data_IF_631844684527
#
_entry.id   IF_631844684527
#
_cell.length_a   1.000
_cell.length_b   1.000
_cell.length_c   1.000
_cell.angle_alpha   90.00
_cell.angle_beta   90.00
_cell.angle_gamma   90.00
#
_symmetry.space_group_name_H-M   'P 1'
#
loop_
_entity.id
_entity.type
_entity.pdbx_description
1 polymer ?
#
# COMPACT_ATOMS: atom_id res chain seq x y z
N UNK A 1 -2.04 8.57 -3.60
CA UNK A 1 -1.96 7.27 -2.78
C UNK A 1 -1.90 6.17 -3.78
N UNK A 2 -1.73 5.30 -2.54
CA UNK A 2 -1.79 3.56 -3.23
C UNK A 2 -2.63 3.09 -2.04
N UNK A 3 -3.54 2.40 -3.06
CA UNK A 3 -4.25 1.58 -1.93
C UNK A 3 -4.16 0.28 -2.18
N UNK A 4 -3.84 -0.29 -0.93
CA UNK A 4 -2.68 -1.39 -0.67
C UNK A 4 -3.30 -1.99 0.59
N UNK A 5 -4.51 -2.70 0.56
CA UNK A 5 -5.79 -2.67 1.97
C UNK A 5 -6.34 -4.34 1.07
N UNK A 6 -5.84 -4.48 -0.51
CA UNK A 6 -6.79 -5.70 -0.67
C UNK A 6 -6.44 -6.87 -0.42
N UNK A 7 -7.34 -7.62 -0.38
CA UNK A 7 -6.95 -9.33 0.32
C UNK A 7 -6.38 -10.48 -0.67
N UNK A 8 -6.03 -9.74 -2.33
CA UNK A 8 -6.08 -10.69 -3.28
C UNK A 8 -7.05 -12.11 -3.61
N UNK A 9 -8.29 -12.22 -3.04
CA UNK A 9 -8.87 -13.34 -3.39
C UNK A 9 -8.71 -14.28 -4.38
N UNK A 10 -8.97 -13.05 -5.87
CA UNK A 10 -8.21 -13.84 -7.27
C UNK A 10 -7.12 -13.77 -7.68
N UNK A 11 -5.67 -14.03 -6.91
CA UNK A 11 -4.42 -13.59 -7.28
C UNK A 11 -4.36 -15.34 -6.17
N UNK A 12 -3.63 -16.56 -6.89
CA UNK A 12 -3.80 -17.47 -6.71
C UNK A 12 -2.18 -17.84 -5.81
N UNK A 13 -1.33 -16.79 -6.07
CA UNK A 13 -0.09 -16.85 -5.50
C UNK A 13 0.09 -16.42 -4.25
N UNK A 14 -1.07 -16.07 -3.43
CA UNK A 14 -1.21 -15.68 -2.31
C UNK A 14 -1.04 -13.74 -2.47
N UNK A 15 -0.68 -13.15 -1.45
CA UNK A 15 -0.66 -11.58 -1.49
C UNK A 15 -0.17 -10.95 -3.00
N UNK A 16 -1.29 -10.66 -3.41
CA UNK A 16 -0.04 -9.73 -4.60
C UNK A 16 0.73 -8.89 -4.57
N UNK A 17 0.34 -8.45 -3.36
CA UNK A 17 1.27 -6.75 -3.11
C UNK A 17 2.60 -7.52 -2.44
N UNK A 18 2.87 -8.45 -2.05
CA UNK A 18 3.94 -9.40 -1.54
C UNK A 18 4.56 -9.94 -2.44
N UNK A 19 4.19 -10.31 -3.86
CA UNK A 19 4.68 -11.07 -4.69
C UNK A 19 5.85 -10.03 -5.61
N UNK A 20 6.94 -10.83 -5.98
CA UNK A 20 8.02 -10.45 -6.50
C UNK A 20 7.99 -10.15 -7.81
N UNK A 21 8.27 -9.59 -8.37
CA UNK A 21 8.26 -8.96 -9.66
C UNK A 21 10.08 -8.35 -10.26
N UNK A 22 11.34 -8.82 -10.69
CA UNK A 22 12.55 -8.57 -10.61
C UNK A 22 13.03 -8.48 -9.59
N UNK A 23 12.84 -9.08 -8.45
CA UNK A 23 13.07 -9.10 -7.20
C UNK A 23 12.56 -8.35 -6.25
N UNK A 24 11.81 -7.07 -6.35
CA UNK A 24 11.49 -6.72 -5.95
C UNK A 24 9.28 -6.67 -5.77
N UNK A 25 9.12 -6.81 -4.23
CA UNK A 25 7.67 -6.83 -3.83
C UNK A 25 6.79 -6.01 -5.09
N UNK A 26 5.67 -5.90 -5.15
CA UNK A 26 4.90 -5.35 -6.33
C UNK A 26 4.70 -3.97 -5.33
N UNK A 27 3.89 -3.61 -3.99
CA UNK A 27 3.78 -2.60 -3.19
C UNK A 27 5.30 -1.83 -3.40
N UNK A 28 6.30 -2.40 -3.15
CA UNK A 28 7.62 -1.56 -2.83
C UNK A 28 7.90 -0.96 -4.39
N UNK A 29 7.54 -1.85 -5.58
CA UNK A 29 7.83 -1.07 -7.01
C UNK A 29 6.42 0.38 -6.79
N UNK A 30 5.27 -0.25 -6.38
CA UNK A 30 4.55 0.84 -6.97
C UNK A 30 5.04 2.40 -5.95
N UNK A 31 5.55 1.85 -4.64
CA UNK A 31 5.90 3.23 -3.40
C UNK A 31 7.26 3.78 -3.66
N UNK A 32 8.08 3.31 -4.38
CA UNK A 32 9.24 3.76 -4.99
C UNK A 32 8.70 4.59 -6.44
N UNK A 33 7.77 4.35 -6.81
CA UNK A 33 7.22 4.75 -8.36
C UNK A 33 6.43 6.19 -8.18
N UNK A 34 5.42 6.26 -6.75
CA UNK A 34 4.99 7.61 -6.52
C UNK A 34 5.77 8.33 -5.92
N UNK A 35 7.17 7.90 -4.77
CA UNK A 35 7.94 8.99 -4.44
C UNK A 35 8.76 9.29 -5.56
N UNK A 36 9.07 8.88 -6.55
CA UNK A 36 9.69 9.37 -8.06
C UNK A 36 8.82 10.51 -8.69
N UNK A 37 7.50 10.24 -8.52
CA UNK A 37 6.30 11.47 -9.35
C UNK A 37 6.73 12.97 -8.29
N UNK A 38 6.13 13.84 -9.17
CA UNK A 38 5.75 15.05 -8.33
C UNK A 38 4.88 15.55 -7.69
N UNK A 39 4.24 13.88 -6.84
CA UNK A 39 3.00 14.01 -5.58
C UNK A 39 3.88 14.40 -4.44
N UNK A 40 2.90 15.57 -3.71
CA UNK A 40 3.58 16.57 -2.85
C UNK A 40 3.45 15.78 -1.33
N UNK A 41 2.77 14.62 -1.66
CA UNK A 41 2.24 13.32 -0.40
C UNK A 41 1.65 12.11 -1.24
N UNK A 42 2.82 10.75 -0.59
CA UNK A 42 2.12 9.44 -0.66
C UNK A 42 2.34 8.80 0.60
N UNK A 43 0.43 9.02 0.59
CA UNK A 43 0.11 8.13 1.57
C UNK A 43 -0.56 6.64 0.89
N UNK A 44 -0.21 5.61 2.18
CA UNK A 44 -0.19 3.97 2.03
C UNK A 44 -0.95 3.44 2.30
N UNK A 45 -2.35 3.19 2.03
CA UNK A 45 -3.38 2.73 2.65
C UNK A 45 -3.09 1.17 3.08
N UNK A 46 -2.86 0.35 4.12
CA UNK A 46 -2.69 -0.80 4.14
C UNK A 46 -4.03 -1.36 4.90
N UNK A 47 -4.18 -2.69 4.48
CA UNK A 47 -5.20 -3.96 5.35
C UNK A 47 -4.98 -5.57 5.17
N UNK A 48 -5.45 -5.73 4.82
CA UNK A 48 -5.38 -7.66 4.60
C UNK A 48 -3.88 -7.15 4.80
N UNK A 49 -2.81 -8.50 5.82
CA UNK A 49 -2.07 -8.48 6.46
C UNK A 49 -1.07 -7.61 5.92
N UNK A 50 -1.15 -6.12 6.83
CA UNK A 50 -0.74 -4.83 6.96
C UNK A 50 0.88 -5.22 7.15
N UNK A 51 1.27 -5.66 8.17
CA UNK A 51 2.54 -5.82 9.37
C UNK A 51 3.55 -6.23 7.75
N UNK A 52 3.26 -7.31 7.41
CA UNK A 52 3.64 -7.66 6.03
C UNK A 52 4.07 -6.80 4.75
N UNK A 53 3.31 -6.03 4.69
CA UNK A 53 2.79 -5.15 3.30
C UNK A 53 3.74 -4.25 4.04
N UNK A 54 3.97 -3.35 5.27
CA UNK A 54 4.37 -2.31 5.67
C UNK A 54 6.16 -2.86 5.73
N UNK A 55 6.33 -3.76 6.54
CA UNK A 55 7.50 -4.41 6.18
C UNK A 55 8.54 -4.04 4.80
N UNK A 56 7.63 -5.05 3.56
CA UNK A 56 8.43 -4.53 2.33
C UNK A 56 8.78 -2.84 2.23
N UNK A 57 8.05 -1.67 2.98
CA UNK A 57 9.01 -0.32 2.26
C UNK A 57 9.28 0.11 3.54
N UNK A 58 9.57 -0.62 4.74
CA UNK A 58 9.68 -0.06 6.38
C UNK A 58 10.95 1.07 6.39
N UNK A 59 11.98 0.36 5.29
CA UNK A 59 13.65 1.51 5.04
C UNK A 59 12.91 2.57 4.15
N UNK A 60 12.20 2.96 3.56
CA UNK A 60 12.07 4.29 2.27
C UNK A 60 12.00 5.02 3.40
N UNK A 61 12.71 6.00 3.57
CA UNK A 61 13.08 7.09 4.26
C UNK A 61 12.47 8.45 3.44
N UNK A 62 11.66 9.11 3.21
CA UNK A 62 11.09 9.83 2.39
C UNK A 62 10.32 10.63 3.58
N UNK A 63 10.34 11.87 3.55
CA UNK A 63 8.81 12.63 4.33
C UNK A 63 7.55 12.74 3.64
N UNK A 64 7.37 12.65 2.41
CA UNK A 64 6.14 12.49 1.92
C UNK A 64 5.43 11.43 1.79
N UNK A 65 6.25 10.02 2.68
CA UNK A 65 5.52 8.84 2.61
C UNK A 65 4.63 8.95 3.82
N UNK A 66 3.46 8.65 3.80
CA UNK A 66 2.58 7.98 5.28
C UNK A 66 1.95 7.03 4.96
N UNK A 67 2.04 6.14 5.66
CA UNK A 67 1.35 4.70 5.78
C UNK A 67 0.32 5.32 6.73
N UNK A 68 -1.25 4.23 6.49
CA UNK A 68 -2.09 4.12 7.43
C UNK A 68 -3.27 3.10 7.15
N UNK A 69 -3.59 2.34 8.25
CA UNK A 69 -4.08 0.94 8.51
C UNK A 69 -5.58 1.70 8.54
N UNK A 70 -6.31 1.01 7.17
CA UNK A 70 -7.23 0.55 7.22
C UNK A 70 -8.02 -0.95 7.91
N UNK A 71 -8.83 -0.99 9.18
CA UNK A 71 -9.50 -1.88 9.77
C UNK A 71 -10.20 -2.59 8.72
N UNK A 72 -11.47 -1.53 8.37
CA UNK A 72 -12.02 -1.68 7.83
C UNK A 72 -12.03 -2.08 6.67
N UNK A 73 -10.95 -2.54 5.99
CA UNK A 73 -10.63 -3.31 4.42
C UNK A 73 -11.65 -4.39 3.68
N UNK A 74 -12.39 -4.77 4.72
CA UNK A 74 -13.46 -5.93 4.18
C UNK A 74 -14.38 -5.21 3.72
N UNK A 75 -14.53 -4.39 3.94
CA UNK A 75 -16.10 -3.02 3.28
C UNK A 75 -15.98 -2.73 1.56
N UNK A 76 -14.07 -3.02 1.09
CA UNK A 76 -13.88 -2.91 -0.12
C UNK A 76 -13.44 -1.73 -0.18
N UNK A 77 -13.61 -0.88 -1.24
CA UNK A 77 -12.16 0.13 -1.53
C UNK A 77 -12.46 1.22 -1.33
N UNK A 78 -14.19 1.32 -0.99
CA UNK A 78 -14.31 2.72 -0.63
C UNK A 78 -13.94 2.85 0.48
N UNK A 79 -13.87 1.96 1.38
CA UNK A 79 -13.01 2.65 3.17
C UNK A 79 -11.66 2.51 3.34
N UNK A 80 -11.57 2.18 2.41
CA UNK A 80 -9.76 2.39 1.62
C UNK A 80 -9.72 3.51 0.99
N UNK A 81 -9.85 4.31 0.25
CA UNK A 81 -10.83 5.62 -0.01
C UNK A 81 -10.88 6.76 1.48
N UNK A 82 -11.76 6.25 1.89
CA UNK A 82 -12.41 7.40 2.92
C UNK A 82 -10.94 7.47 4.22
N UNK A 83 -10.55 6.12 4.70
CA UNK A 83 -9.00 6.49 4.92
C UNK A 83 -7.99 7.60 4.80
N UNK A 84 -8.09 7.16 3.02
CA UNK A 84 -6.92 7.61 3.20
C UNK A 84 -6.82 9.33 2.38
N UNK A 85 -8.20 9.62 2.09
CA UNK A 85 -8.84 10.97 1.93
C UNK A 85 -8.64 11.83 3.22
N UNK A 86 -9.21 10.98 4.27
CA UNK A 86 -9.12 11.65 6.14
C UNK A 86 -7.63 11.70 6.20
N UNK A 87 -6.27 11.34 6.18
CA UNK A 87 -5.21 11.54 5.97
C UNK A 87 -4.45 11.94 4.90
N UNK A 88 -5.27 12.92 4.14
CA UNK A 88 -4.26 13.89 3.37
C UNK A 88 -4.39 15.33 4.26
#
# INVERSE_FOLDING_TARGET
MVLAAGESKRFEAGNKLLFRVGGKSLIRRVVETALASLASEVIVVTGYQAELVEAEISDLRDERLRVVRNPEYREGMSSSVRVGVASA
#
